data_IF_363922985489
#
_entry.id   IF_363922985489
#
_cell.length_a   1.000
_cell.length_b   1.000
_cell.length_c   1.000
_cell.angle_alpha   90.00
_cell.angle_beta   90.00
_cell.angle_gamma   90.00
#
_symmetry.space_group_name_H-M   'P 1'
#
loop_
_entity.id
_entity.type
_entity.pdbx_description
1 polymer ?
#
# COMPACT_ATOMS: atom_id res chain seq x y z
N UNK A 1 -9.37 13.23 14.27
CA UNK A 1 -9.25 11.86 14.00
C UNK A 1 -7.45 11.48 14.84
N UNK A 2 -7.15 10.70 15.74
CA UNK A 2 -5.88 9.76 16.39
C UNK A 2 -5.24 9.71 15.64
N UNK A 3 -3.88 9.92 15.09
CA UNK A 3 -2.50 9.44 14.69
C UNK A 3 -2.47 7.93 14.53
N UNK A 4 -2.94 7.34 15.56
CA UNK A 4 -2.82 5.71 15.75
C UNK A 4 -3.95 4.98 15.01
N UNK A 5 -5.12 5.43 14.71
CA UNK A 5 -6.18 5.53 13.91
C UNK A 5 -6.19 5.71 12.30
N UNK A 6 -5.15 6.44 12.35
CA UNK A 6 -4.62 6.88 10.95
C UNK A 6 -3.50 5.33 10.56
N UNK A 7 -2.77 5.64 10.94
CA UNK A 7 -1.96 4.16 11.01
C UNK A 7 -2.36 2.81 10.72
N UNK A 8 -3.01 2.64 11.71
CA UNK A 8 -3.79 1.38 11.40
C UNK A 8 -4.58 1.13 10.36
N UNK A 9 -5.13 2.38 9.69
CA UNK A 9 -5.73 2.41 8.47
C UNK A 9 -5.18 2.17 7.05
N UNK A 10 -3.79 2.78 7.15
CA UNK A 10 -2.83 2.49 6.35
C UNK A 10 -2.41 1.45 6.16
N UNK A 11 -2.15 0.63 7.51
CA UNK A 11 -1.46 -0.78 7.00
C UNK A 11 -2.45 -1.49 6.70
N UNK A 12 -4.00 -1.33 7.14
CA UNK A 12 -4.73 -1.79 6.54
C UNK A 12 -5.37 -2.07 4.64
N UNK A 13 -5.16 -0.63 4.18
CA UNK A 13 -4.55 -0.11 2.76
C UNK A 13 -3.53 -1.00 2.09
N UNK A 14 -2.64 -0.99 2.73
CA UNK A 14 -1.53 -1.33 2.24
C UNK A 14 -1.40 -3.35 2.02
N UNK A 15 -2.11 -3.79 2.83
CA UNK A 15 -2.20 -5.28 2.87
C UNK A 15 -3.54 -5.40 1.84
N UNK A 16 -4.72 -4.63 1.37
CA UNK A 16 -5.30 -4.67 0.37
C UNK A 16 -4.59 -4.60 -0.99
N UNK A 17 -3.54 -3.54 -1.07
CA UNK A 17 -2.87 -3.08 -2.48
C UNK A 17 -1.89 -4.39 -2.63
N UNK A 18 -1.18 -4.98 -1.77
CA UNK A 18 -0.52 -6.04 -1.52
C UNK A 18 -1.37 -7.50 -2.56
N UNK A 19 -2.64 -7.53 -1.87
CA UNK A 19 -3.27 -8.52 -3.03
C UNK A 19 -3.57 -8.02 -3.78
N UNK A 20 -3.98 -6.81 -4.35
CA UNK A 20 -4.22 -6.18 -5.83
C UNK A 20 -2.79 -6.94 -7.00
N UNK A 21 -1.98 -6.14 -6.09
CA UNK A 21 -0.23 -6.37 -6.79
C UNK A 21 -0.18 -7.99 -6.98
N UNK A 22 -0.52 -9.08 -6.17
CA UNK A 22 -0.10 -10.44 -6.33
C UNK A 22 -1.33 -10.87 -7.18
N UNK A 23 -2.71 -10.63 -7.19
CA UNK A 23 -3.66 -10.41 -8.70
C UNK A 23 -3.16 -10.03 -9.95
N UNK A 24 -2.40 -8.91 -9.92
CA UNK A 24 -2.33 -8.27 -11.21
C UNK A 24 -0.62 -9.26 -11.86
N UNK A 25 0.58 -9.62 -11.09
CA UNK A 25 0.92 -10.15 -11.06
C UNK A 25 0.67 -12.19 -11.38
N UNK A 26 -0.64 -12.75 -11.37
CA UNK A 26 -1.09 -13.69 -11.53
C UNK A 26 -1.65 -13.64 -12.57
N UNK A 27 -2.13 -12.67 -13.01
CA UNK A 27 -2.70 -12.24 -14.44
C UNK A 27 -1.43 -11.21 -15.89
N UNK A 28 -0.48 -11.18 -15.20
CA UNK A 28 0.52 -10.92 -16.10
C UNK A 28 0.42 -9.83 -16.52
N UNK A 29 -0.37 -9.27 -15.68
CA UNK A 29 -0.77 -7.11 -15.98
C UNK A 29 0.14 -6.23 -15.79
N UNK A 30 1.19 -6.17 -16.70
CA UNK A 30 2.39 -5.47 -16.24
C UNK A 30 2.01 -3.64 -16.21
N UNK A 31 0.62 -3.63 -16.72
CA UNK A 31 0.15 -2.32 -16.14
C UNK A 31 -0.06 -1.88 -15.01
N UNK A 32 -0.74 -3.18 -14.65
CA UNK A 32 -1.64 -3.10 -13.07
C UNK A 32 -0.31 -3.28 -12.32
N UNK A 33 0.49 -4.13 -12.56
CA UNK A 33 1.34 -4.54 -11.44
C UNK A 33 2.18 -2.96 -11.00
N UNK A 34 2.69 -2.41 -12.22
CA UNK A 34 3.40 -1.07 -12.30
C UNK A 34 2.81 -0.21 -11.38
N UNK A 35 1.33 0.24 -11.30
CA UNK A 35 0.40 0.90 -10.64
C UNK A 35 0.05 0.69 -9.07
N UNK A 36 0.47 -1.27 -9.27
CA UNK A 36 0.10 -1.17 -7.97
C UNK A 36 1.69 -1.40 -7.23
N UNK A 37 2.20 -1.41 -7.33
CA UNK A 37 4.34 -1.25 -6.91
C UNK A 37 4.01 0.50 -6.06
N UNK A 38 3.68 1.29 -7.35
CA UNK A 38 3.96 2.60 -7.28
C UNK A 38 2.82 3.14 -6.08
N UNK A 39 2.09 2.56 -5.89
CA UNK A 39 1.11 3.25 -5.11
C UNK A 39 1.21 2.69 -3.66
N UNK A 40 1.48 1.11 -3.97
CA UNK A 40 2.34 0.34 -2.45
C UNK A 40 3.89 0.99 -2.41
N UNK A 41 4.48 1.20 -2.80
CA UNK A 41 5.74 2.22 -2.58
C UNK A 41 5.60 3.58 -2.10
N UNK A 42 4.08 4.26 -2.39
CA UNK A 42 4.00 5.66 -2.07
C UNK A 42 3.23 5.67 -0.23
N UNK A 43 2.07 4.52 -0.13
CA UNK A 43 1.55 4.22 0.75
C UNK A 43 2.74 3.68 1.93
N UNK A 44 3.53 3.21 1.80
CA UNK A 44 4.59 2.44 2.60
C UNK A 44 5.85 3.74 3.41
N UNK A 45 6.10 4.80 2.30
CA UNK A 45 6.47 5.75 2.63
C UNK A 45 5.41 6.80 3.46
N UNK A 46 4.49 7.02 3.35
CA UNK A 46 3.42 7.76 4.50
C UNK A 46 3.21 7.06 5.72
N UNK A 47 3.47 5.63 5.61
CA UNK A 47 3.23 4.99 6.83
C UNK A 47 4.89 5.38 7.83
N UNK A 48 6.11 4.96 6.79
CA UNK A 48 7.05 4.94 7.98
C UNK A 48 7.19 6.79 8.27
N UNK A 49 6.76 7.63 7.54
CA UNK A 49 6.76 9.26 8.05
C UNK A 49 5.77 9.10 9.29
N UNK A 50 4.58 8.63 9.35
CA UNK A 50 3.69 8.88 10.66
C UNK A 50 4.01 7.89 11.88
N UNK A 51 4.60 6.67 11.47
CA UNK A 51 5.52 5.57 12.59
C UNK A 51 6.33 6.62 13.00
N UNK A 52 7.33 7.14 12.17
CA UNK A 52 8.69 8.29 13.23
C UNK A 52 8.29 9.19 13.42
N UNK A 53 6.89 9.93 13.97
CA UNK A 53 6.26 10.97 14.79
C UNK A 53 5.83 11.03 16.12
#
# INVERSE_FOLDING_TARGET
MSTTKNLSSMKSRLTIYKLGLRRAETHGNQDEITKWESSIAALEQEIDELDNQ
#
